data_IF_894815048212
#
_entry.id   IF_894815048212
#
_cell.length_a   1.000
_cell.length_b   1.000
_cell.length_c   1.000
_cell.angle_alpha   90.00
_cell.angle_beta   90.00
_cell.angle_gamma   90.00
#
_symmetry.space_group_name_H-M   'P 1'
#
loop_
_entity.id
_entity.type
_entity.pdbx_description
1 polymer ?
#
# COMPACT_ATOMS: atom_id res chain seq x y z
N UNK A 1 -5.67 8.98 12.68
CA UNK A 1 -4.28 8.87 12.82
C UNK A 1 -4.26 8.28 11.05
N UNK A 2 -3.11 8.89 10.36
CA UNK A 2 -2.76 8.25 8.79
C UNK A 2 -2.43 6.72 8.69
N UNK A 3 -2.35 5.94 7.87
CA UNK A 3 -2.09 4.81 7.94
C UNK A 3 -1.34 3.99 7.17
N UNK A 4 -0.04 3.47 6.89
CA UNK A 4 0.52 3.51 5.54
C UNK A 4 0.85 1.48 5.70
N UNK A 5 1.08 1.15 4.57
CA UNK A 5 1.32 -0.29 4.52
C UNK A 5 1.84 -0.94 3.62
N UNK A 6 1.94 -1.94 3.44
CA UNK A 6 2.80 -3.18 2.62
C UNK A 6 1.85 -3.92 2.34
N UNK A 7 1.56 -4.20 1.17
CA UNK A 7 0.55 -5.50 0.56
C UNK A 7 1.21 -6.60 -0.39
N UNK A 8 1.37 -7.76 -0.34
CA UNK A 8 1.72 -8.74 -0.92
C UNK A 8 1.61 -9.96 0.16
N UNK A 9 2.57 -10.95 -0.29
CA UNK A 9 2.22 -12.63 0.27
C UNK A 9 3.71 -13.58 -0.32
N UNK A 10 4.02 -14.22 0.91
CA UNK A 10 3.99 -14.10 2.04
C UNK A 10 4.69 -12.77 2.35
N UNK A 11 4.77 -12.07 3.59
CA UNK A 11 5.03 -11.49 4.37
C UNK A 11 5.56 -11.65 5.88
N UNK A 12 6.52 -12.42 5.69
CA UNK A 12 7.02 -12.98 7.49
C UNK A 12 7.79 -11.92 8.07
N UNK A 13 8.24 -10.79 7.51
CA UNK A 13 9.51 -9.87 8.06
C UNK A 13 9.49 -8.79 7.07
N UNK A 14 9.04 -7.54 7.30
CA UNK A 14 9.09 -6.72 6.96
C UNK A 14 9.96 -5.40 7.13
N UNK A 15 11.51 -5.12 6.47
CA UNK A 15 12.01 -4.12 6.81
C UNK A 15 11.18 -2.88 6.48
N UNK A 16 10.33 -2.69 5.72
CA UNK A 16 9.73 -1.40 5.61
C UNK A 16 9.34 -0.98 6.71
N UNK A 17 8.05 -2.03 7.67
CA UNK A 17 7.68 -1.52 8.83
C UNK A 17 8.91 -0.68 9.67
N UNK A 18 10.09 -1.76 10.15
CA UNK A 18 10.95 -1.00 10.65
C UNK A 18 11.63 0.23 10.51
N UNK A 19 11.90 0.88 8.74
CA UNK A 19 12.47 1.77 8.46
C UNK A 19 11.37 2.64 8.41
N UNK A 20 10.24 2.71 8.22
CA UNK A 20 9.31 3.95 8.32
C UNK A 20 9.08 3.92 9.48
N UNK A 21 8.69 3.12 10.44
CA UNK A 21 8.29 3.67 11.99
C UNK A 21 9.49 4.04 12.73
N UNK A 22 10.68 3.88 12.45
CA UNK A 22 11.91 4.62 13.03
C UNK A 22 12.18 6.02 12.29
N UNK A 23 11.64 6.13 10.62
CA UNK A 23 11.53 7.14 10.23
C UNK A 23 10.80 7.93 10.70
N UNK A 24 9.24 7.88 10.97
CA UNK A 24 8.49 8.48 11.66
C UNK A 24 9.10 8.98 13.14
N UNK A 25 9.41 8.46 14.32
CA UNK A 25 9.59 8.86 15.38
C UNK A 25 10.48 9.59 15.75
N UNK A 26 12.19 9.21 13.90
CA UNK A 26 12.79 10.61 14.03
C UNK A 26 12.20 11.78 14.06
N UNK A 27 11.07 11.99 13.00
CA UNK A 27 10.89 13.23 12.28
C UNK A 27 9.65 13.88 12.73
N UNK A 28 9.51 13.43 14.27
CA UNK A 28 8.32 13.52 14.89
C UNK A 28 6.87 13.45 14.47
N UNK A 29 7.01 12.49 13.61
CA UNK A 29 5.54 12.44 12.92
C UNK A 29 4.69 10.89 13.29
N UNK A 30 3.97 11.58 14.60
CA UNK A 30 3.54 10.37 15.37
C UNK A 30 1.93 10.29 15.06
N UNK A 31 1.69 11.17 14.15
CA UNK A 31 -0.20 10.53 13.58
C UNK A 31 -0.17 9.30 12.61
N UNK A 32 1.05 8.74 12.09
CA UNK A 32 1.41 7.98 10.93
C UNK A 32 1.60 6.62 11.78
N UNK A 33 0.89 5.61 11.10
CA UNK A 33 1.50 4.47 11.28
C UNK A 33 1.80 3.67 10.12
N UNK A 34 2.44 2.43 9.96
CA UNK A 34 2.76 1.82 8.80
C UNK A 34 3.07 0.31 9.46
N UNK A 35 2.11 -0.33 8.55
CA UNK A 35 1.74 -1.91 8.82
C UNK A 35 1.76 -2.53 7.84
N UNK A 36 2.30 -4.60 7.64
CA UNK A 36 2.37 -4.96 6.60
C UNK A 36 0.63 -5.63 6.88
N UNK A 37 0.50 -5.91 5.45
CA UNK A 37 -1.38 -6.40 5.25
C UNK A 37 -0.74 -7.64 4.95
N UNK A 38 -0.53 -8.86 4.76
CA UNK A 38 -0.79 -10.35 4.36
C UNK A 38 -1.64 -10.43 3.55
N UNK A 39 -1.69 -10.77 1.73
CA UNK A 39 -2.98 -11.09 1.37
C UNK A 39 -2.95 -12.19 0.49
N UNK A 40 -3.31 -13.12 1.43
CA UNK A 40 -3.43 -14.35 0.24
C UNK A 40 -4.28 -14.48 -0.73
N UNK A 41 -4.74 -13.93 -1.05
CA UNK A 41 -5.79 -13.52 -2.22
C UNK A 41 -5.71 -12.33 -2.97
N UNK A 42 -5.32 -11.94 -3.78
CA UNK A 42 -5.90 -10.31 -4.49
C UNK A 42 -7.22 -10.00 -4.11
N UNK A 43 -8.06 -10.71 -3.79
CA UNK A 43 -9.43 -10.14 -3.63
C UNK A 43 -9.74 -9.68 -2.22
N UNK A 44 -9.13 -9.98 -1.28
CA UNK A 44 -8.46 -9.80 -0.17
C UNK A 44 -8.23 -8.16 0.30
N UNK A 45 -8.19 -7.50 -0.62
CA UNK A 45 -7.69 -6.18 -0.69
C UNK A 45 -9.11 -5.48 -0.85
N UNK A 46 -10.34 -5.87 -1.51
CA UNK A 46 -10.81 -4.92 -1.28
C UNK A 46 -11.68 -5.29 0.17
N UNK A 47 -11.57 -5.91 1.21
CA UNK A 47 -11.91 -6.41 2.20
C UNK A 47 -10.98 -5.11 3.00
N UNK A 48 -10.24 -5.44 3.14
CA UNK A 48 -8.86 -4.49 3.53
C UNK A 48 -9.12 -2.98 3.25
N UNK A 49 -9.47 -2.73 2.20
CA UNK A 49 -9.37 -1.51 2.16
C UNK A 49 -11.00 -0.94 3.00
N UNK A 50 -11.85 -1.79 3.06
CA UNK A 50 -13.31 -1.09 3.51
C UNK A 50 -13.09 -1.23 5.07
N UNK A 51 -12.29 -2.35 6.04
CA UNK A 51 -11.70 -2.65 7.34
C UNK A 51 -10.93 -1.16 7.55
N UNK A 52 -9.80 -1.08 6.47
CA UNK A 52 -9.14 0.06 7.44
C UNK A 52 -8.98 1.48 6.48
N UNK A 53 -9.99 2.57 6.54
CA UNK A 53 -10.30 4.07 5.87
C UNK A 53 -9.80 4.84 6.12
N UNK A 54 -8.52 4.33 7.43
CA UNK A 54 -6.89 5.30 7.45
C UNK A 54 -6.47 5.45 7.27
N UNK A 55 -5.96 4.11 5.85
CA UNK A 55 -5.15 4.45 4.50
C UNK A 55 -4.74 5.28 3.85
N UNK A 56 -3.96 5.73 3.44
CA UNK A 56 -3.44 6.85 2.78
C UNK A 56 -3.08 6.62 2.01
N UNK A 57 -1.76 5.27 2.09
CA UNK A 57 -0.80 4.95 0.92
C UNK A 57 -0.26 3.53 1.16
N UNK A 58 0.22 2.79 0.54
CA UNK A 58 0.02 1.55 0.34
C UNK A 58 1.42 0.89 -0.42
N UNK A 59 2.21 0.33 0.16
CA UNK A 59 3.42 -0.25 -1.00
C UNK A 59 3.09 -1.51 -1.47
N UNK A 60 3.30 -2.08 -2.70
CA UNK A 60 2.98 -3.17 -3.06
C UNK A 60 4.19 -3.98 -3.53
N UNK A 61 3.81 -5.26 -3.38
CA UNK A 61 5.02 -6.31 -3.60
C UNK A 61 4.80 -7.92 -4.21
N UNK A 62 5.73 -8.18 -4.15
CA UNK A 62 4.97 -9.89 -5.30
C UNK A 62 4.11 -10.25 -4.17
N UNK A 63 3.03 -10.96 -4.97
CA UNK A 63 2.99 -11.27 -6.43
C UNK A 63 2.01 -10.33 -7.33
N UNK A 64 1.46 -8.83 -6.95
CA UNK A 64 0.41 -8.37 -6.73
C UNK A 64 1.03 -7.38 -7.51
N UNK A 65 2.11 -7.05 -7.99
CA UNK A 65 2.59 -5.24 -8.69
C UNK A 65 1.75 -5.64 -9.41
N UNK A 66 0.96 -6.41 -10.66
CA UNK A 66 0.51 -6.42 -11.65
C UNK A 66 -1.07 -6.54 -11.15
N UNK A 67 -1.60 -7.90 -10.17
CA UNK A 67 -2.35 -7.67 -10.02
C UNK A 67 -3.94 -6.91 -9.40
N UNK A 68 -3.21 -5.88 -9.10
CA UNK A 68 -3.59 -4.97 -8.32
C UNK A 68 -4.16 -4.30 -8.91
N UNK A 69 -3.74 -4.02 -9.97
CA UNK A 69 -4.27 -3.15 -11.11
C UNK A 69 -5.59 -2.82 -11.56
N UNK A 70 -5.79 -3.99 -12.11
CA UNK A 70 -7.77 -3.54 -11.82
C UNK A 70 -8.27 -3.20 -10.49
N UNK A 71 -8.08 -3.18 -9.34
CA UNK A 71 -8.61 -2.40 -8.32
C UNK A 71 -8.26 -1.13 -8.08
N UNK A 72 -7.57 -0.97 -9.12
CA UNK A 72 -7.20 1.07 -9.31
C UNK A 72 -7.96 1.91 -9.60
N UNK A 73 -8.38 2.86 -9.27
CA UNK A 73 -8.91 3.68 -10.34
C UNK A 73 -8.04 4.82 -11.55
N UNK A 74 -7.19 4.76 -10.96
CA UNK A 74 -5.88 5.58 -12.59
C UNK A 74 -4.68 4.90 -12.11
N UNK A 75 -3.71 5.17 -12.90
CA UNK A 75 -2.59 4.83 -13.07
C UNK A 75 -1.46 5.77 -13.30
N UNK A 76 -0.24 6.40 -13.05
CA UNK A 76 0.33 7.45 -13.38
C UNK A 76 1.29 6.90 -14.52
N UNK A 77 1.59 7.79 -15.27
CA UNK A 77 2.16 7.30 -16.61
C UNK A 77 3.23 6.17 -16.79
N UNK A 78 4.21 6.24 -15.95
CA UNK A 78 5.29 5.28 -15.58
C UNK A 78 4.47 4.12 -15.23
N UNK A 79 3.93 3.51 -14.44
CA UNK A 79 3.26 2.77 -14.25
C UNK A 79 2.24 1.77 -15.22
N UNK A 80 2.08 2.61 -16.40
CA UNK A 80 1.16 2.09 -17.22
C UNK A 80 1.75 1.46 -18.54
N UNK A 81 3.25 2.31 -18.65
CA UNK A 81 4.16 2.21 -19.79
C UNK A 81 4.61 0.58 -19.20
N UNK A 82 5.17 0.54 -17.47
CA UNK A 82 5.44 -0.57 -17.15
C UNK A 82 4.34 -2.24 -16.93
N UNK A 83 3.46 -0.97 -16.80
CA UNK A 83 2.56 -2.20 -16.51
C UNK A 83 2.28 -3.25 -15.52
N UNK A 84 3.16 -2.19 -14.12
CA UNK A 84 3.13 -2.60 -12.40
C UNK A 84 3.19 -1.67 -12.01
N UNK A 85 2.66 -1.78 -10.48
CA UNK A 85 2.48 -1.06 -9.73
C UNK A 85 3.45 -1.18 -8.40
N UNK A 86 3.77 -0.31 -7.71
CA UNK A 86 4.37 -0.38 -7.05
C UNK A 86 4.17 0.69 -4.96
N UNK A 87 3.08 1.25 -5.33
CA UNK A 87 2.45 2.07 -4.51
C UNK A 87 1.32 2.56 -4.88
N UNK A 88 0.24 2.68 -4.42
CA UNK A 88 -0.80 3.41 -4.11
C UNK A 88 -0.59 4.30 -3.49
N UNK A 89 -1.47 5.26 -3.93
CA UNK A 89 -2.15 6.61 -3.27
C UNK A 89 -3.54 6.65 -2.96
N UNK A 90 -3.95 6.45 -1.75
CA UNK A 90 -5.33 7.24 -1.34
C UNK A 90 -5.74 8.54 -1.31
N UNK A 91 -6.57 8.71 -2.32
CA UNK A 91 -6.53 10.47 -2.28
C UNK A 91 -7.68 11.22 -2.99
N UNK A 92 -8.51 11.79 -2.30
CA UNK A 92 -9.87 12.54 -2.73
C UNK A 92 -11.19 10.42 -3.18
N UNK A 93 -10.95 10.25 -2.40
CA UNK A 93 -11.83 8.75 -2.73
C UNK A 93 -11.10 8.45 -4.09
N UNK A 94 -10.34 8.29 -4.60
CA UNK A 94 -9.68 7.55 -5.83
C UNK A 94 -8.02 6.85 -5.12
N UNK A 95 -8.11 5.92 -5.71
CA UNK A 95 -6.52 4.51 -5.62
C UNK A 95 -6.28 5.19 -6.79
N UNK A 96 -4.82 5.72 -6.97
CA UNK A 96 -4.04 6.05 -7.62
C UNK A 96 -2.89 5.12 -7.97
N UNK A 97 -2.56 4.64 -9.06
CA UNK A 97 -1.23 3.47 -8.80
C UNK A 97 -0.24 4.23 -9.17
N UNK A 98 1.22 3.86 -8.61
CA UNK A 98 2.12 4.08 -9.29
C UNK A 98 3.47 3.23 -9.15
#
# INVERSE_FOLDING_TARGET
MKQFGLIGYPLSHSFSKGYFSEKFQKESIFDCQYDIFPLEKIEDFVELCAQHKNIVGLNVTIPYKEKIIPFLDELDDEAKAIGAVNTIKFTNGKMIGY
#
